data_IF_470797320968
#
_entry.id   IF_470797320968
#
_cell.length_a   1.000
_cell.length_b   1.000
_cell.length_c   1.000
_cell.angle_alpha   90.00
_cell.angle_beta   90.00
_cell.angle_gamma   90.00
#
_symmetry.space_group_name_H-M   'P 1'
#
loop_
_entity.id
_entity.type
_entity.pdbx_description
1 polymer ?
#
# COMPACT_ATOMS: atom_id res chain seq x y z
N UNK A 1 -1.38 6.82 -26.53
CA UNK A 1 -0.59 5.48 -25.43
C UNK A 1 1.01 5.68 -26.16
N UNK A 2 1.51 5.91 -25.48
CA UNK A 2 3.03 5.36 -26.05
C UNK A 2 4.11 5.22 -24.37
N UNK A 3 4.33 6.53 -24.01
CA UNK A 3 4.81 7.08 -22.79
C UNK A 3 4.83 5.94 -21.81
N UNK A 4 3.38 5.67 -20.91
CA UNK A 4 4.12 4.29 -20.31
C UNK A 4 4.27 3.08 -20.43
N UNK A 5 3.74 2.57 -21.27
CA UNK A 5 4.35 1.25 -21.80
C UNK A 5 5.64 1.46 -22.74
N UNK A 6 6.39 1.97 -22.98
CA UNK A 6 7.81 2.18 -22.54
C UNK A 6 8.27 2.27 -22.00
N UNK A 7 8.24 3.39 -21.09
CA UNK A 7 8.88 3.30 -19.69
C UNK A 7 8.48 2.07 -18.76
N UNK A 8 7.40 1.08 -18.69
CA UNK A 8 7.22 0.08 -18.24
C UNK A 8 8.23 -1.63 -19.41
N UNK A 9 8.24 -1.43 -20.16
CA UNK A 9 8.88 -2.11 -21.56
C UNK A 9 10.57 -2.13 -21.39
N UNK A 10 10.58 -0.89 -20.38
CA UNK A 10 12.35 -0.45 -20.25
C UNK A 10 12.18 -1.05 -19.06
N UNK A 11 11.62 -0.91 -18.01
CA UNK A 11 11.56 -1.10 -16.59
C UNK A 11 11.80 -2.22 -16.06
N UNK A 12 10.85 -3.25 -17.04
CA UNK A 12 10.98 -5.04 -17.19
C UNK A 12 12.20 -5.97 -17.02
N UNK A 13 13.10 -4.92 -18.25
CA UNK A 13 14.43 -5.50 -18.45
C UNK A 13 15.76 -4.95 -17.63
N UNK A 14 15.54 -3.90 -16.78
CA UNK A 14 16.20 -3.35 -15.80
C UNK A 14 16.67 -4.62 -14.65
N UNK A 15 17.91 -4.45 -14.06
CA UNK A 15 18.09 -5.68 -12.52
C UNK A 15 17.30 -4.77 -11.54
N UNK A 16 17.28 -5.98 -10.17
CA UNK A 16 16.78 -5.35 -9.35
C UNK A 16 17.18 -3.92 -8.53
N UNK A 17 18.40 -3.73 -8.76
CA UNK A 17 18.78 -2.27 -8.35
C UNK A 17 18.55 -1.39 -9.20
N UNK A 18 18.71 -1.65 -10.26
CA UNK A 18 18.32 -0.42 -11.22
C UNK A 18 17.11 0.07 -11.27
N UNK A 19 15.96 -0.89 -11.19
CA UNK A 19 14.32 -1.02 -10.55
C UNK A 19 14.56 0.20 -9.54
N UNK A 20 15.05 -0.71 -8.36
CA UNK A 20 14.89 0.39 -7.26
C UNK A 20 15.25 1.61 -7.01
N UNK A 21 16.27 1.83 -7.70
CA UNK A 21 17.18 3.28 -8.54
C UNK A 21 15.98 3.91 -9.08
N UNK A 22 15.35 3.68 -10.11
CA UNK A 22 14.41 4.25 -10.63
C UNK A 22 13.16 4.43 -10.07
N UNK A 23 12.51 3.82 -9.17
CA UNK A 23 11.87 4.06 -8.27
C UNK A 23 11.98 5.59 -7.22
N UNK A 24 13.54 5.18 -6.44
CA UNK A 24 13.65 5.47 -6.32
C UNK A 24 13.73 7.59 -6.26
N UNK A 25 14.33 7.27 -7.37
CA UNK A 25 14.74 8.58 -8.32
C UNK A 25 13.30 9.24 -8.40
N UNK A 26 12.15 8.99 -8.60
CA UNK A 26 10.87 9.53 -9.07
C UNK A 26 10.39 10.93 -7.96
N UNK A 27 10.73 11.48 -8.75
CA UNK A 27 10.80 13.39 -8.33
C UNK A 27 9.69 14.02 -8.85
N UNK A 28 8.60 13.33 -9.85
CA UNK A 28 7.83 14.27 -10.63
C UNK A 28 6.46 13.82 -10.16
N UNK A 29 5.45 14.67 -10.70
CA UNK A 29 3.69 14.77 -10.25
C UNK A 29 3.50 13.28 -10.65
N UNK A 30 2.75 12.29 -10.10
CA UNK A 30 2.27 11.27 -10.74
C UNK A 30 1.17 11.68 -11.31
N UNK A 31 1.34 11.02 -12.65
CA UNK A 31 0.56 11.42 -13.66
C UNK A 31 -0.39 9.98 -13.94
N UNK A 32 -1.44 9.83 -14.46
CA UNK A 32 -2.38 8.94 -15.21
C UNK A 32 -1.67 7.70 -15.31
N UNK A 33 -0.79 8.24 -16.28
CA UNK A 33 0.03 7.04 -16.65
C UNK A 33 0.84 6.11 -15.87
N UNK A 34 1.96 7.24 -15.58
CA UNK A 34 2.88 6.74 -14.13
C UNK A 34 1.96 5.92 -13.20
N UNK A 35 0.78 6.02 -13.01
CA UNK A 35 -0.05 5.95 -11.55
C UNK A 35 -0.24 4.18 -12.02
N UNK A 36 -0.89 4.07 -13.38
CA UNK A 36 -1.00 2.68 -13.95
C UNK A 36 0.18 1.86 -14.34
N UNK A 37 1.61 2.51 -14.41
CA UNK A 37 2.59 1.38 -14.14
C UNK A 37 3.23 1.25 -12.97
N UNK A 38 2.78 2.25 -12.21
CA UNK A 38 3.21 1.62 -10.57
C UNK A 38 2.30 0.83 -10.37
N UNK A 39 0.98 0.53 -10.70
CA UNK A 39 0.19 -0.49 -10.33
C UNK A 39 0.86 -1.53 -10.80
N UNK A 40 1.03 -2.13 -11.84
CA UNK A 40 1.08 -3.17 -12.61
C UNK A 40 2.59 -3.85 -11.79
N UNK A 41 3.43 -2.85 -11.36
CA UNK A 41 4.58 -3.18 -10.42
C UNK A 41 4.09 -3.69 -9.24
N UNK A 42 3.41 -2.83 -8.66
CA UNK A 42 2.87 -3.03 -7.31
C UNK A 42 1.82 -3.91 -6.99
N UNK A 43 1.17 -4.78 -7.92
CA UNK A 43 0.66 -5.93 -8.53
C UNK A 43 1.00 -6.96 -8.88
N UNK A 44 2.53 -7.00 -9.10
CA UNK A 44 3.38 -8.21 -9.66
C UNK A 44 3.32 -9.14 -8.43
N UNK A 45 3.36 -10.34 -8.61
CA UNK A 45 3.34 -10.81 -7.41
C UNK A 45 4.76 -11.61 -7.55
N UNK A 46 5.48 -12.07 -8.57
CA UNK A 46 6.56 -12.47 -9.00
C UNK A 46 7.67 -11.38 -8.74
N UNK A 47 7.80 -10.32 -8.90
CA UNK A 47 8.27 -8.75 -8.24
C UNK A 47 8.81 -9.05 -6.78
N UNK A 48 10.00 -8.68 -6.62
CA UNK A 48 10.33 -8.64 -5.44
C UNK A 48 9.80 -7.50 -3.99
N UNK A 49 9.40 -7.97 -3.20
CA UNK A 49 8.70 -7.24 -2.44
C UNK A 49 9.56 -5.72 -2.18
N UNK A 50 10.62 -5.75 -1.95
CA UNK A 50 11.37 -4.43 -1.65
C UNK A 50 10.80 -3.41 -3.11
N UNK A 51 10.94 -4.25 -4.64
CA UNK A 51 10.52 -3.17 -5.77
C UNK A 51 8.44 -2.93 -5.71
N UNK A 52 8.15 -3.58 -5.23
CA UNK A 52 6.96 -3.29 -4.82
C UNK A 52 6.05 -2.39 -4.33
N UNK A 53 7.20 -2.45 -2.80
CA UNK A 53 6.65 -1.61 -1.75
C UNK A 53 7.31 0.15 -2.01
N UNK A 54 8.28 -0.12 -2.88
CA UNK A 54 8.88 1.11 -3.29
C UNK A 54 7.54 2.20 -4.59
N UNK A 55 6.91 1.32 -5.40
CA UNK A 55 5.89 1.80 -5.77
C UNK A 55 5.09 2.04 -5.42
N UNK A 56 4.20 1.21 -4.08
CA UNK A 56 3.41 1.58 -3.42
C UNK A 56 3.40 3.06 -3.00
N UNK A 57 4.78 2.96 -2.03
CA UNK A 57 5.19 4.27 -1.47
C UNK A 57 4.74 5.43 -2.77
N UNK A 58 5.26 5.55 -3.55
CA UNK A 58 5.30 6.45 -4.93
C UNK A 58 3.48 6.76 -5.12
N UNK A 59 2.83 5.35 -5.34
CA UNK A 59 1.49 5.65 -5.32
C UNK A 59 0.59 6.58 -4.23
N UNK A 60 1.01 6.58 -2.92
CA UNK A 60 0.52 7.11 -2.16
C UNK A 60 1.06 8.77 -2.51
N UNK A 61 2.12 9.24 -2.98
CA UNK A 61 1.99 10.91 -3.12
C UNK A 61 1.02 11.22 -4.03
N UNK A 62 0.24 10.67 -4.21
CA UNK A 62 -1.15 11.08 -5.38
C UNK A 62 -1.57 12.41 -4.74
N UNK A 63 -1.91 13.63 -5.61
CA UNK A 63 -2.31 14.53 -5.00
C UNK A 63 -3.97 15.38 -5.74
N UNK A 64 -4.74 14.20 -6.17
CA UNK A 64 -5.80 14.71 -6.86
C UNK A 64 -6.10 15.00 -7.79
N UNK A 65 -5.01 15.01 -9.22
CA UNK A 65 -5.30 15.45 -10.39
C UNK A 65 -5.95 14.43 -11.54
N UNK A 66 -6.63 13.01 -10.93
CA UNK A 66 -7.75 12.16 -11.93
C UNK A 66 -8.28 11.59 -10.74
N UNK A 67 -9.22 10.74 -10.84
CA UNK A 67 -9.87 9.66 -10.28
C UNK A 67 -9.30 8.75 -9.56
N UNK A 68 -9.16 8.85 -8.59
CA UNK A 68 -8.07 7.67 -7.91
C UNK A 68 -8.41 6.63 -7.15
N UNK A 69 -9.84 6.33 -7.13
CA UNK A 69 -10.63 4.93 -6.85
C UNK A 69 -10.11 3.30 -7.36
N UNK A 70 -9.05 3.42 -8.48
CA UNK A 70 -8.36 2.30 -9.02
C UNK A 70 -7.18 1.97 -8.73
N UNK A 71 -6.39 3.38 -7.60
CA UNK A 71 -5.02 3.15 -6.97
C UNK A 71 -5.63 2.72 -5.45
N UNK A 72 -6.70 3.24 -4.75
CA UNK A 72 -7.10 2.38 -4.26
C UNK A 72 -7.82 1.14 -3.71
N UNK A 73 -8.14 0.98 -4.83
CA UNK A 73 -8.89 -0.74 -4.89
C UNK A 73 -7.68 -1.63 -5.15
N UNK A 74 -6.56 -1.40 -5.85
CA UNK A 74 -5.61 -2.29 -5.65
C UNK A 74 -4.94 -2.43 -4.37
N UNK A 75 -4.75 -1.21 -3.64
CA UNK A 75 -3.78 -1.21 -2.24
C UNK A 75 -4.55 -2.23 -1.40
N UNK A 76 -6.30 -1.82 -1.45
CA UNK A 76 -7.42 -2.66 -0.49
C UNK A 76 -7.19 -4.36 -0.94
N UNK A 77 -7.15 -4.49 -2.23
CA UNK A 77 -6.83 -5.83 -2.49
C UNK A 77 -5.77 -6.41 -1.92
N UNK A 78 -4.29 -5.50 -2.08
CA UNK A 78 -2.70 -6.23 -1.25
C UNK A 78 -3.43 -6.50 -0.29
N UNK A 79 -3.74 -5.95 0.39
CA UNK A 79 -4.12 -5.62 2.04
C UNK A 79 -4.66 -6.58 2.53
N UNK A 80 -5.98 -7.14 1.82
CA UNK A 80 -7.08 -8.07 2.11
C UNK A 80 -6.43 -9.25 1.62
N UNK A 81 -5.09 -9.91 0.75
CA UNK A 81 -4.48 -10.96 0.57
C UNK A 81 -3.25 -10.90 1.62
N UNK A 82 -3.52 -11.17 2.86
CA UNK A 82 -2.50 -10.70 4.09
C UNK A 82 -2.48 -12.51 4.13
N UNK A 83 -2.88 -13.20 3.87
CA UNK A 83 -2.62 -14.91 3.29
C UNK A 83 -1.17 -14.98 2.94
N UNK A 84 -1.02 -14.13 1.75
CA UNK A 84 -0.25 -14.64 0.81
C UNK A 84 1.17 -13.19 0.37
N UNK A 85 0.64 -12.14 0.60
CA UNK A 85 1.54 -11.15 0.65
C UNK A 85 2.56 -10.99 2.13
N UNK A 86 3.83 -9.83 1.31
CA UNK A 86 4.44 -9.58 2.87
C UNK A 86 3.93 -8.55 3.49
N UNK A 87 4.37 -8.85 5.21
CA UNK A 87 4.01 -7.86 6.10
C UNK A 87 4.04 -6.02 5.60
N UNK A 88 5.55 -5.92 5.48
CA UNK A 88 5.97 -5.21 4.86
C UNK A 88 5.34 -4.07 3.55
N UNK A 89 4.88 -4.65 2.88
CA UNK A 89 4.41 -4.67 1.66
C UNK A 89 2.79 -4.20 2.10
N UNK A 90 1.94 -4.85 2.87
CA UNK A 90 1.12 -4.56 3.59
C UNK A 90 0.58 -3.51 4.40
N UNK A 91 2.21 -3.15 5.16
CA UNK A 91 2.13 -1.74 5.93
C UNK A 91 2.54 -0.69 5.14
N UNK A 92 3.19 -0.90 3.89
CA UNK A 92 3.05 0.45 2.89
C UNK A 92 2.07 0.25 2.65
N UNK A 93 1.06 -0.64 1.92
CA UNK A 93 -0.55 -0.35 1.62
C UNK A 93 -0.88 0.83 2.30
N UNK A 94 -1.16 0.59 3.42
CA UNK A 94 -1.85 1.06 4.44
C UNK A 94 -1.43 2.42 4.65
N UNK A 95 -0.24 2.68 4.91
CA UNK A 95 0.53 4.12 4.88
C UNK A 95 0.16 5.07 3.72
N UNK A 96 0.02 4.00 2.42
CA UNK A 96 0.10 5.19 1.17
C UNK A 96 -1.51 5.67 1.30
N UNK A 97 -2.66 4.71 1.57
CA UNK A 97 -3.92 4.54 1.82
C UNK A 97 -3.87 5.64 2.53
N UNK A 98 -3.53 5.94 3.80
CA UNK A 98 -3.91 7.03 4.60
C UNK A 98 -3.51 8.55 4.24
N UNK A 99 -2.46 8.14 2.95
CA UNK A 99 -1.96 9.49 2.61
C UNK A 99 -3.03 10.12 1.26
N UNK A 100 -4.10 9.03 0.59
CA UNK A 100 -4.52 9.69 -0.40
C UNK A 100 -6.35 10.36 0.28
N UNK A 101 -6.59 11.14 -0.44
CA UNK A 101 -8.03 11.51 0.06
C UNK A 101 -8.81 10.48 0.31
N UNK A 102 -9.60 10.73 1.55
CA UNK A 102 -10.53 9.55 1.99
C UNK A 102 -11.94 10.38 1.52
N UNK A 103 -12.77 8.94 1.12
CA UNK A 103 -13.90 8.90 0.47
C UNK A 103 -14.95 7.93 1.53
N UNK A 104 -16.10 7.68 1.45
CA UNK A 104 -16.95 7.27 2.65
C UNK A 104 -16.92 5.62 2.09
N UNK A 105 -16.28 4.97 1.26
CA UNK A 105 -16.07 3.42 0.78
C UNK A 105 -14.76 3.17 1.50
N UNK A 106 -13.87 3.94 1.66
CA UNK A 106 -12.35 3.93 2.48
C UNK A 106 -12.90 4.07 3.77
N UNK A 107 -13.57 4.88 4.53
CA UNK A 107 -14.24 4.92 5.32
C UNK A 107 -15.18 3.79 6.07
N UNK A 108 -15.30 3.50 5.31
CA UNK A 108 -16.39 1.80 5.42
C UNK A 108 -14.99 0.71 5.82
N UNK A 109 -14.28 0.80 5.26
CA UNK A 109 -13.38 -0.63 4.85
C UNK A 109 -12.48 -0.30 5.94
N UNK A 110 -11.87 1.02 6.81
CA UNK A 110 -11.31 1.36 7.66
C UNK A 110 -12.52 0.68 8.99
N UNK A 111 -13.46 0.92 8.83
CA UNK A 111 -14.40 0.47 10.44
C UNK A 111 -14.71 -0.98 10.11
N UNK A 112 -14.67 -1.63 8.76
CA UNK A 112 -14.39 -3.18 8.61
C UNK A 112 -13.37 -4.34 9.60
N UNK A 113 -12.05 -3.46 9.55
CA UNK A 113 -10.65 -3.47 10.19
C UNK A 113 -11.03 -3.63 11.53
N UNK A 114 -11.62 -2.27 12.12
CA UNK A 114 -11.39 -1.59 13.08
C UNK A 114 -12.57 -2.38 14.31
N UNK A 115 -13.98 -2.95 13.65
CA UNK A 115 -15.14 -3.74 14.13
C UNK A 115 -14.26 -5.45 14.16
N UNK A 116 -13.53 -5.39 13.33
CA UNK A 116 -12.95 -7.24 13.32
C UNK A 116 -11.79 -7.22 14.36
N UNK A 117 -10.97 -5.98 14.35
CA UNK A 117 -10.19 -6.25 15.14
C UNK A 117 -10.93 -6.21 16.74
N UNK A 118 -12.02 -5.08 16.70
CA UNK A 118 -12.64 -5.04 18.07
C UNK A 118 -13.20 -6.15 18.62
N UNK A 119 -13.78 -7.41 17.45
CA UNK A 119 -14.66 -8.54 17.56
C UNK A 119 -13.31 -9.61 18.37
N UNK A 120 -11.99 -9.91 17.93
CA UNK A 120 -10.65 -10.51 18.30
C UNK A 120 -10.42 -10.04 19.34
N UNK A 121 -10.55 -8.55 20.11
CA UNK A 121 -10.09 -8.43 21.43
C UNK A 121 -11.64 -8.79 22.11
N UNK A 122 -12.82 -8.66 21.85
CA UNK A 122 -14.09 -8.78 22.54
C UNK A 122 -14.23 -10.68 23.20
N UNK A 123 -13.43 -11.39 22.32
CA UNK A 123 -13.12 -12.87 22.70
C UNK A 123 -12.19 -12.98 23.45
N UNK A 124 -11.19 -12.14 23.58
CA UNK A 124 -9.86 -12.75 24.31
C UNK A 124 -10.09 -12.57 25.87
N UNK A 125 -9.53 -13.79 26.75
CA UNK A 125 -9.97 -13.68 28.03
C UNK A 125 -9.36 -12.11 28.62
N UNK A 126 -9.62 -11.42 29.44
CA UNK A 126 -9.41 -10.27 29.79
C UNK A 126 -7.96 -10.07 30.31
N UNK A 127 -7.05 -11.01 30.79
CA UNK A 127 -6.22 -11.12 31.45
C UNK A 127 -5.16 -10.57 29.97
N UNK A 128 -5.45 -11.14 28.88
CA UNK A 128 -4.33 -11.20 27.32
C UNK A 128 -5.32 -9.72 26.94
N UNK A 129 -6.36 -8.97 27.00
CA UNK A 129 -6.51 -7.93 26.45
C UNK A 129 -6.00 -6.86 27.43
N UNK A 130 -5.50 -6.66 28.27
CA UNK A 130 -4.93 -5.85 29.26
C UNK A 130 -3.77 -5.72 28.60
N UNK A 131 -2.87 -6.95 28.22
CA UNK A 131 -1.98 -7.12 28.29
C UNK A 131 -1.02 -6.45 26.47
N UNK A 132 -2.66 -6.83 25.53
CA UNK A 132 -2.28 -6.23 24.61
C UNK A 132 -2.64 -4.92 24.26
N UNK A 133 -3.19 -3.81 24.72
CA UNK A 133 -3.72 -2.51 25.06
C UNK A 133 -2.37 -1.77 25.57
N UNK A 134 -1.70 -2.51 26.46
CA UNK A 134 -0.83 -1.85 27.06
C UNK A 134 1.29 -1.87 26.41
N UNK A 135 0.60 -2.90 25.47
CA UNK A 135 1.92 -2.86 24.44
C UNK A 135 1.77 -1.87 23.24
N UNK A 136 0.43 -2.27 22.94
CA UNK A 136 0.27 -0.97 21.52
C UNK A 136 0.26 0.40 22.19
N UNK A 137 -0.06 0.78 23.03
CA UNK A 137 0.15 2.15 23.81
C UNK A 137 1.30 2.09 24.10
N UNK A 138 2.86 1.55 24.32
CA UNK A 138 3.75 1.43 24.32
C UNK A 138 4.81 1.78 23.27
N UNK A 139 3.94 1.38 22.05
CA UNK A 139 4.77 1.92 20.89
C UNK A 139 4.57 2.84 20.09
N UNK A 140 3.43 3.63 20.45
CA UNK A 140 3.48 5.41 20.34
C UNK A 140 4.00 6.26 21.24
N UNK A 141 5.10 5.96 22.31
CA UNK A 141 6.37 6.81 23.06
C UNK A 141 7.32 5.96 22.55
N UNK A 142 8.01 6.45 21.24
CA UNK A 142 9.54 6.76 21.10
C UNK A 142 10.08 6.93 19.61
#
# INVERSE_FOLDING_TARGET
>A
MDNALRNLSTFIELDASEKLGFLRSFNQALDLSSAIMLLDIATDIDSEDEIRIEAVKILGLYHGEYNDAFIKEALVQIIRNDAVEDDSLIVNCINSLALLSVRENEIAFALSLINGALIVCLNMPRSLLFARIYSSLRLVKH
#
